data_IF_459674535711
#
_entry.id   IF_459674535711
#
_cell.length_a   1.000
_cell.length_b   1.000
_cell.length_c   1.000
_cell.angle_alpha   90.00
_cell.angle_beta   90.00
_cell.angle_gamma   90.00
#
_symmetry.space_group_name_H-M   'P 1'
#
loop_
_entity.id
_entity.type
_entity.pdbx_description
1 polymer ?
#
# COMPACT_ATOMS: atom_id res chain seq x y z
N UNK A 1 7.53 -18.52 21.08
CA UNK A 1 6.04 -17.71 21.11
C UNK A 1 5.53 -18.38 19.96
N UNK A 2 4.07 -18.70 20.25
CA UNK A 2 2.99 -18.91 19.49
C UNK A 2 2.70 -17.90 18.38
N UNK A 3 3.70 -18.08 17.08
CA UNK A 3 3.23 -16.91 15.71
C UNK A 3 1.39 -17.08 15.21
N UNK A 4 1.52 -15.53 15.49
CA UNK A 4 -0.37 -15.27 15.54
C UNK A 4 -0.70 -15.96 14.29
N UNK A 5 -2.23 -16.87 13.74
CA UNK A 5 -2.03 -17.03 12.90
C UNK A 5 -2.96 -16.13 11.33
N UNK A 6 -2.60 -16.07 10.51
CA UNK A 6 -3.23 -14.76 9.72
C UNK A 6 -4.42 -15.13 9.50
N UNK A 7 -5.08 -14.12 9.53
CA UNK A 7 -6.40 -14.06 8.80
C UNK A 7 -6.91 -14.50 7.59
N UNK A 8 -5.97 -14.17 6.40
CA UNK A 8 -5.77 -14.43 5.12
C UNK A 8 -5.64 -16.13 4.87
N UNK A 9 -5.21 -17.05 5.81
CA UNK A 9 -5.05 -18.13 6.17
C UNK A 9 -5.96 -19.30 5.97
N UNK A 10 -7.16 -18.49 5.91
CA UNK A 10 -8.47 -18.94 6.18
C UNK A 10 -9.15 -18.93 3.97
N UNK A 11 -8.46 -18.11 3.14
CA UNK A 11 -8.91 -18.19 2.02
C UNK A 11 -7.63 -18.90 0.91
N UNK A 12 -8.39 -19.44 -0.03
CA UNK A 12 -7.76 -20.55 -0.90
C UNK A 12 -6.41 -20.11 -1.66
N UNK A 13 -5.67 -20.54 -2.26
CA UNK A 13 -4.47 -20.01 -2.96
C UNK A 13 -5.08 -19.12 -4.33
N UNK A 14 -6.33 -19.57 -4.46
CA UNK A 14 -6.97 -18.87 -5.68
C UNK A 14 -7.40 -17.33 -5.43
N UNK A 15 -7.83 -17.66 -4.43
CA UNK A 15 -8.56 -16.24 -3.83
C UNK A 15 -7.34 -14.79 -3.18
N UNK A 16 -6.67 -15.46 -2.63
CA UNK A 16 -5.26 -15.19 -2.46
C UNK A 16 -4.35 -14.55 -3.41
N UNK A 17 -4.46 -15.57 -4.70
CA UNK A 17 -3.46 -14.92 -6.13
C UNK A 17 -4.51 -13.73 -6.18
N UNK A 18 -5.91 -13.67 -6.60
CA UNK A 18 -6.76 -12.61 -6.71
C UNK A 18 -6.31 -11.38 -6.29
N UNK A 19 -6.67 -11.73 -4.51
CA UNK A 19 -6.41 -10.13 -3.62
C UNK A 19 -5.53 -9.84 -3.57
N UNK A 20 -3.62 -10.32 -3.62
CA UNK A 20 -2.99 -9.92 -3.53
C UNK A 20 -2.47 -8.60 -4.05
N UNK A 21 -2.59 -8.53 -5.24
CA UNK A 21 -2.85 -7.80 -6.29
C UNK A 21 -3.57 -6.52 -5.98
N UNK A 22 -4.91 -6.71 -5.64
CA UNK A 22 -5.41 -5.40 -4.74
C UNK A 22 -5.08 -5.22 -3.59
N UNK A 23 -4.69 -5.88 -3.06
CA UNK A 23 -3.75 -4.77 -1.66
C UNK A 23 -2.89 -4.56 -1.99
N UNK A 24 -1.80 -4.55 -3.20
CA UNK A 24 -1.13 -3.90 -3.41
C UNK A 24 -1.69 -2.14 -3.50
N UNK A 25 -2.73 -2.43 -4.82
CA UNK A 25 -3.11 -1.18 -5.73
C UNK A 25 -3.91 -0.59 -4.42
N UNK A 26 -4.70 -1.26 -3.39
CA UNK A 26 -5.26 -0.49 -1.93
C UNK A 26 -4.28 0.63 -1.23
N UNK A 27 -3.18 -0.48 -1.16
CA UNK A 27 -1.88 0.45 -0.36
C UNK A 27 -1.43 1.99 -1.26
N UNK A 28 -1.33 1.88 -2.70
CA UNK A 28 -1.21 3.08 -3.68
C UNK A 28 -1.99 3.82 -3.24
N UNK A 29 -3.10 3.94 -2.74
CA UNK A 29 -4.39 4.60 -2.75
C UNK A 29 -4.50 5.23 -2.03
N UNK A 30 -4.03 5.07 -0.60
CA UNK A 30 -3.26 5.35 0.26
C UNK A 30 -3.11 7.06 0.71
N UNK A 31 -2.46 7.52 -0.15
CA UNK A 31 -1.78 7.90 -1.19
C UNK A 31 -2.96 9.48 -1.32
N UNK A 32 -4.23 8.71 -2.35
CA UNK A 32 -5.12 9.88 -2.73
C UNK A 32 -6.04 10.31 -2.21
N UNK A 33 -6.07 9.28 -0.56
CA UNK A 33 -6.67 9.55 0.70
C UNK A 33 -6.33 10.84 1.45
N UNK A 34 -5.75 10.89 1.07
CA UNK A 34 -4.92 12.00 2.37
C UNK A 34 -4.56 13.04 1.81
N UNK A 35 -3.58 12.96 0.28
CA UNK A 35 -3.62 14.43 -0.51
C UNK A 35 -3.94 15.18 -0.71
N UNK A 36 -5.46 15.32 -1.03
CA UNK A 36 -6.64 16.16 -1.01
C UNK A 36 -6.45 17.01 0.26
N UNK A 37 -6.56 16.54 1.38
CA UNK A 37 -6.31 17.42 2.60
C UNK A 37 -5.51 17.67 2.89
N UNK A 38 -4.24 17.45 2.77
CA UNK A 38 -2.93 18.21 2.48
C UNK A 38 -3.18 19.08 2.08
N UNK A 39 -3.23 19.24 0.58
CA UNK A 39 -3.48 20.20 -0.54
C UNK A 39 -4.50 21.31 0.53
N UNK A 40 -5.80 21.20 0.53
CA UNK A 40 -6.55 21.96 0.82
C UNK A 40 -5.75 22.51 2.43
N UNK A 41 -5.12 21.99 3.10
CA UNK A 41 -5.01 22.94 4.69
C UNK A 41 -3.28 23.51 4.76
N UNK A 42 -2.63 22.79 4.13
CA UNK A 42 -1.11 23.33 3.88
C UNK A 42 -0.79 23.94 2.25
N UNK A 43 -1.39 23.64 1.24
CA UNK A 43 -1.29 24.35 0.17
C UNK A 43 -0.63 23.02 -0.98
N UNK A 44 -0.24 23.48 -1.98
CA UNK A 44 0.65 22.25 -2.93
C UNK A 44 2.14 21.51 -2.36
N UNK A 45 3.02 23.21 -2.20
CA UNK A 45 4.37 22.63 -2.23
C UNK A 45 4.39 21.87 -0.97
N UNK A 46 3.62 22.05 0.56
CA UNK A 46 3.75 20.88 1.59
C UNK A 46 3.36 20.10 1.65
N UNK A 47 2.20 19.90 0.51
CA UNK A 47 1.98 18.51 0.17
C UNK A 47 2.52 17.74 -0.39
N UNK A 48 3.25 18.05 -1.18
CA UNK A 48 4.65 17.50 -2.13
C UNK A 48 5.41 17.23 -1.26
N UNK A 49 5.75 18.09 -0.16
CA UNK A 49 7.02 17.59 0.95
C UNK A 49 6.77 16.28 2.11
N UNK A 50 5.20 16.45 2.10
CA UNK A 50 4.23 15.89 2.73
C UNK A 50 4.59 13.86 1.82
N UNK A 51 4.13 13.83 0.90
CA UNK A 51 3.88 12.59 0.09
C UNK A 51 5.70 12.12 -0.25
N UNK A 52 6.72 13.23 -0.61
CA UNK A 52 8.34 13.12 -0.58
C UNK A 52 8.31 11.93 1.17
N UNK A 53 8.14 12.67 2.33
CA UNK A 53 8.36 12.29 3.66
C UNK A 53 7.99 10.98 3.87
N UNK A 54 6.36 10.77 3.58
CA UNK A 54 5.34 9.28 3.30
C UNK A 54 6.09 8.34 3.35
N UNK A 55 6.45 8.58 1.69
CA UNK A 55 7.57 7.31 0.43
C UNK A 55 8.63 7.40 1.38
N UNK A 56 9.18 8.02 1.30
CA UNK A 56 11.04 7.94 1.51
C UNK A 56 11.34 7.65 3.14
N UNK A 57 10.25 7.62 3.98
CA UNK A 57 10.67 7.37 5.21
C UNK A 57 9.45 6.10 5.81
N UNK A 58 9.06 5.48 4.79
CA UNK A 58 8.52 3.89 5.11
C UNK A 58 9.03 3.26 3.92
N UNK A 59 9.51 3.34 2.68
CA UNK A 59 9.72 2.02 1.32
C UNK A 59 11.14 1.49 1.51
N UNK A 60 12.18 1.84 2.31
CA UNK A 60 13.22 0.87 2.43
C UNK A 60 13.09 0.09 3.63
N UNK A 61 12.10 0.27 4.14
CA UNK A 61 11.65 -0.72 5.74
C UNK A 61 10.98 -1.83 5.07
N UNK A 62 9.98 -1.46 4.58
CA UNK A 62 9.18 -2.44 4.15
C UNK A 62 9.60 -3.16 2.70
N UNK A 63 10.27 -2.74 1.97
CA UNK A 63 10.93 -3.44 0.95
C UNK A 63 12.38 -4.66 1.43
N UNK A 64 13.34 -4.03 2.10
CA UNK A 64 13.47 -4.99 2.99
C UNK A 64 13.27 -5.74 3.65
N UNK A 65 12.20 -5.87 4.40
CA UNK A 65 10.86 -7.00 4.63
C UNK A 65 10.59 -7.50 4.00
N UNK A 66 10.04 -7.71 2.48
CA UNK A 66 9.77 -8.53 1.67
C UNK A 66 10.82 -8.59 1.08
N UNK A 67 12.05 -8.41 0.98
CA UNK A 67 13.11 -8.99 0.30
C UNK A 67 13.67 -10.05 1.77
N UNK A 68 13.72 -9.73 2.71
CA UNK A 68 13.57 -11.22 3.43
C UNK A 68 12.86 -12.15 3.72
N UNK A 69 11.32 -12.06 3.43
CA UNK A 69 10.15 -12.51 3.27
C UNK A 69 10.41 -13.28 2.31
N UNK A 70 10.70 -13.28 1.08
CA UNK A 70 10.75 -14.17 -0.28
C UNK A 70 12.30 -13.98 -0.50
N UNK A 71 13.36 -14.21 0.51
CA UNK A 71 14.44 -14.96 0.11
C UNK A 71 15.16 -14.35 -0.78
N UNK A 72 14.65 -12.45 -1.58
CA UNK A 72 15.26 -12.30 -2.57
C UNK A 72 16.46 -10.87 -2.31
N UNK A 73 17.20 -10.87 -1.20
CA UNK A 73 17.98 -10.24 -0.77
C UNK A 73 19.39 -9.80 -1.95
N UNK A 74 19.69 -8.68 -1.93
CA UNK A 74 20.95 -8.51 -2.93
C UNK A 74 21.25 -6.89 -2.71
N UNK A 75 22.17 -6.97 -3.39
CA UNK A 75 22.89 -5.41 -3.85
C UNK A 75 22.95 -4.92 -5.17
N UNK A 76 21.91 -5.75 -5.88
CA UNK A 76 22.26 -5.50 -7.26
C UNK A 76 20.58 -5.02 -8.15
N UNK A 77 20.97 -4.88 -9.05
CA UNK A 77 19.48 -3.99 -10.03
C UNK A 77 18.23 -4.71 -10.47
N UNK A 78 18.95 -5.85 -10.15
CA UNK A 78 17.44 -7.38 -10.34
C UNK A 78 16.79 -7.31 -9.14
N UNK A 79 17.42 -7.14 -7.92
CA UNK A 79 17.02 -6.56 -6.41
C UNK A 79 16.32 -5.89 -6.31
N UNK A 80 16.55 -4.55 -6.92
CA UNK A 80 15.18 -3.37 -6.51
C UNK A 80 14.44 -3.67 -7.96
N UNK A 81 14.67 -4.20 -8.78
CA UNK A 81 13.06 -4.34 -9.74
C UNK A 81 12.72 -5.07 -8.93
N UNK A 82 12.64 -6.19 -8.37
CA UNK A 82 11.98 -7.43 -7.58
C UNK A 82 11.51 -6.14 -6.81
N UNK A 83 11.65 -5.70 -5.90
CA UNK A 83 11.29 -4.97 -4.96
C UNK A 83 10.13 -3.97 -5.49
N UNK A 84 10.34 -3.36 -6.84
CA UNK A 84 9.55 -2.93 -7.27
C UNK A 84 7.95 -3.30 -7.60
N UNK A 85 8.38 -4.61 -7.58
CA UNK A 85 7.18 -5.46 -8.43
C UNK A 85 6.32 -5.85 -7.65
N UNK A 86 6.60 -5.81 -5.90
CA UNK A 86 5.89 -6.22 -4.39
C UNK A 86 5.85 -5.34 -3.53
N UNK A 87 6.17 -3.71 -4.32
CA UNK A 87 5.90 -2.27 -3.94
C UNK A 87 4.30 -2.07 -3.60
N UNK A 88 3.80 -1.70 -2.47
CA UNK A 88 2.50 -0.91 -2.63
C UNK A 88 2.55 0.88 -3.60
N UNK A 89 3.94 0.73 -3.83
CA UNK A 89 4.14 2.37 -4.67
C UNK A 89 4.33 1.98 -6.06
N UNK A 90 4.09 0.53 -6.24
CA UNK A 90 4.45 0.04 -7.85
C UNK A 90 3.36 -0.91 -8.03
N UNK A 91 2.01 -0.95 -7.53
CA UNK A 91 1.30 -2.01 -7.99
C UNK A 91 0.89 -2.28 -9.50
N UNK A 92 0.81 -3.73 -9.87
CA UNK A 92 0.69 -4.01 -11.48
C UNK A 92 -0.56 -3.70 -11.92
N UNK A 93 -1.34 -3.58 -11.45
CA UNK A 93 -2.79 -2.88 -11.74
C UNK A 93 -2.87 -1.34 -12.29
N UNK A 94 -1.54 -0.59 -11.76
CA UNK A 94 -1.36 0.93 -11.67
C UNK A 94 -0.71 1.34 -12.53
N UNK A 95 0.74 0.87 -12.15
CA UNK A 95 2.15 0.75 -13.06
C UNK A 95 2.35 -0.37 -13.55
N UNK A 96 2.34 -0.11 -14.92
CA UNK A 96 2.94 -1.25 -15.87
C UNK A 96 4.72 -0.95 -16.63
N UNK A 97 5.21 -1.55 -15.23
CA UNK A 97 6.39 -1.96 -14.78
C UNK A 97 7.25 -2.41 -16.24
N UNK A 98 8.22 -2.12 -17.28
CA UNK A 98 8.77 -2.65 -18.06
C UNK A 98 10.41 -2.51 -17.88
N UNK A 99 10.93 -3.88 -17.69
CA UNK A 99 12.31 -3.81 -16.70
C UNK A 99 13.49 -4.27 -18.20
N UNK A 100 14.63 -3.57 -18.34
CA UNK A 100 15.90 -4.28 -18.74
C UNK A 100 16.58 -4.41 -18.11
N UNK A 101 17.65 -5.16 -18.35
CA UNK A 101 19.00 -5.40 -17.73
C UNK A 101 20.20 -5.49 -18.36
N UNK A 102 20.63 -4.70 -18.01
CA UNK A 102 22.03 -4.61 -19.19
C UNK A 102 23.36 -5.58 -18.19
N UNK A 103 23.69 -5.13 -17.25
CA UNK A 103 24.50 -6.11 -16.08
C UNK A 103 23.55 -5.53 -14.42
N UNK A 104 24.47 -6.58 -13.80
CA UNK A 104 24.18 -6.51 -12.25
C UNK A 104 24.41 -5.17 -11.87
N UNK A 105 24.54 -4.34 -12.26
CA UNK A 105 24.97 -2.64 -11.55
C UNK A 105 24.11 -2.14 -12.32
N UNK A 106 23.63 -2.05 -13.65
CA UNK A 106 22.73 -1.22 -14.46
C UNK A 106 21.81 -1.96 -14.91
N UNK A 107 20.40 -0.94 -15.20
CA UNK A 107 19.40 -1.44 -15.79
C UNK A 107 18.79 -0.35 -15.97
N UNK A 108 17.42 -0.76 -16.96
CA UNK A 108 16.49 0.38 -16.90
C UNK A 108 15.25 0.02 -16.65
N UNK A 109 14.06 1.00 -16.45
CA UNK A 109 12.88 0.85 -16.86
C UNK A 109 11.97 1.22 -17.36
N UNK A 110 10.85 1.27 -18.09
CA UNK A 110 10.11 2.14 -18.35
C UNK A 110 8.75 1.87 -17.88
N UNK A 111 7.65 2.93 -18.32
CA UNK A 111 6.09 2.50 -18.15
C UNK A 111 5.53 2.46 -19.40
N UNK A 112 4.75 1.81 -19.87
CA UNK A 112 3.96 1.67 -21.08
C UNK A 112 2.64 2.10 -20.41
N UNK A 113 2.08 2.36 -19.05
CA UNK A 113 0.93 2.74 -18.51
C UNK A 113 1.15 3.36 -16.86
N UNK A 114 0.70 4.62 -16.72
CA UNK A 114 1.01 4.71 -14.94
C UNK A 114 -0.24 6.10 -14.56
N UNK A 115 -1.15 5.12 -13.53
CA UNK A 115 -2.26 5.17 -13.27
C UNK A 115 -1.49 7.07 -12.19
N UNK A 116 -0.72 6.89 -11.36
CA UNK A 116 -0.25 8.46 -11.06
C UNK A 116 -0.74 9.42 -11.83
N UNK A 117 0.21 8.88 -13.08
CA UNK A 117 -0.47 10.16 -14.31
C UNK A 117 -1.26 10.49 -14.58
N UNK A 118 -2.03 9.41 -15.29
CA UNK A 118 -3.73 9.60 -15.48
C UNK A 118 -4.70 10.55 -14.50
N UNK A 119 -3.90 10.38 -13.23
CA UNK A 119 -4.84 11.28 -12.07
C UNK A 119 -4.07 12.43 -12.18
N UNK A 120 -2.78 12.84 -12.09
CA UNK A 120 -2.42 14.24 -11.95
C UNK A 120 -2.56 15.03 -13.53
N UNK A 121 -2.24 14.27 -14.95
CA UNK A 121 -2.47 14.79 -16.41
C UNK A 121 -3.88 16.09 -16.19
N UNK A 122 -5.24 15.50 -15.85
CA UNK A 122 -6.13 17.02 -15.81
C UNK A 122 -6.55 17.84 -15.09
N UNK A 123 -5.23 17.70 -14.01
CA UNK A 123 -5.08 18.83 -12.46
C UNK A 123 -3.73 19.76 -13.54
N UNK A 124 -3.36 19.60 -14.84
CA UNK A 124 -2.50 20.50 -15.19
C UNK A 124 -0.81 20.20 -15.39
N UNK A 125 0.15 20.82 -16.25
CA UNK A 125 1.21 20.63 -15.77
C UNK A 125 2.16 20.92 -14.21
N UNK A 126 1.71 22.02 -13.50
CA UNK A 126 2.42 21.97 -12.51
C UNK A 126 2.19 20.59 -11.26
N UNK A 127 0.96 20.17 -11.50
CA UNK A 127 0.82 18.80 -10.68
C UNK A 127 1.41 17.26 -11.53
N UNK A 128 1.30 17.40 -12.94
CA UNK A 128 2.51 16.24 -13.73
C UNK A 128 3.96 16.86 -12.65
N UNK A 129 4.33 17.78 -13.34
CA UNK A 129 5.56 17.90 -12.53
C UNK A 129 6.09 17.47 -11.21
N UNK A 130 5.12 18.31 -10.35
CA UNK A 130 5.09 17.81 -8.79
C UNK A 130 4.81 16.27 -8.76
N UNK A 131 4.53 15.47 -9.54
CA UNK A 131 4.08 13.83 -9.56
C UNK A 131 5.54 13.45 -9.82
N UNK A 132 5.67 13.86 -10.99
CA UNK A 132 6.69 13.15 -11.97
C UNK A 132 8.41 13.85 -11.59
N UNK A 133 8.72 14.55 -11.51
CA UNK A 133 9.61 15.59 -10.94
C UNK A 133 10.00 15.14 -9.60
N UNK A 134 9.12 15.97 -8.18
CA UNK A 134 9.65 16.85 -7.53
C UNK A 134 9.51 15.39 -6.39
N UNK A 135 8.32 14.53 -6.63
CA UNK A 135 8.06 13.10 -5.69
C UNK A 135 8.85 11.90 -6.33
N UNK A 136 8.80 11.66 -7.23
CA UNK A 136 9.28 10.63 -8.24
C UNK A 136 10.91 10.41 -7.62
N UNK A 137 11.84 11.24 -8.26
CA UNK A 137 13.22 11.33 -7.86
C UNK A 137 14.25 11.07 -6.39
N UNK A 138 13.39 11.65 -5.14
CA UNK A 138 13.68 11.31 -4.05
C UNK A 138 13.14 9.44 -3.78
N UNK A 139 11.90 9.66 -3.79
CA UNK A 139 11.29 8.04 -3.72
C UNK A 139 11.63 7.51 -4.82
N UNK A 140 12.10 6.86 -5.58
CA UNK A 140 12.54 6.08 -6.18
C UNK A 140 14.01 5.62 -5.84
N UNK A 141 14.90 6.67 -5.52
CA UNK A 141 16.31 6.82 -4.66
C UNK A 141 16.35 5.89 -3.40
N UNK A 142 14.91 6.34 -2.60
CA UNK A 142 15.19 6.04 -1.24
C UNK A 142 14.25 4.47 -1.38
N UNK A 143 13.70 3.91 -2.19
CA UNK A 143 12.98 2.37 -2.41
C UNK A 143 14.26 1.47 -2.61
N UNK A 144 15.27 2.30 -3.55
CA UNK A 144 16.28 1.34 -3.78
C UNK A 144 17.36 1.65 -2.72
N UNK A 145 17.41 2.26 -1.67
CA UNK A 145 18.40 2.11 -0.12
C UNK A 145 18.13 0.78 0.09
N UNK A 146 16.88 -0.13 0.24
CA UNK A 146 16.66 -1.11 0.79
C UNK A 146 17.75 -2.06 -0.38
N UNK A 147 17.96 -1.63 -1.30
CA UNK A 147 18.94 -2.92 -2.14
C UNK A 147 20.47 -2.42 -1.67
N UNK A 148 20.62 -0.77 -2.35
CA UNK A 148 21.86 -0.42 -2.24
C UNK A 148 22.14 1.15 -2.00
N UNK A 149 22.85 1.46 -1.04
CA UNK A 149 22.87 3.04 -0.89
C UNK A 149 23.28 4.15 -1.90
N UNK A 150 24.10 3.30 -3.02
CA UNK A 150 24.85 3.93 -3.95
C UNK A 150 23.91 3.79 -5.30
N UNK A 151 22.97 3.20 -5.34
CA UNK A 151 21.90 3.28 -6.24
C UNK A 151 20.87 4.45 -6.55
N UNK A 152 21.47 5.12 -7.80
CA UNK A 152 20.47 6.15 -7.94
C UNK A 152 19.25 6.33 -9.26
N UNK A 153 18.31 6.51 -9.44
CA UNK A 153 17.67 5.87 -10.36
C UNK A 153 17.22 7.82 -11.15
N UNK A 154 17.40 7.53 -12.75
CA UNK A 154 17.09 9.14 -13.27
C UNK A 154 16.96 8.99 -14.27
N UNK A 155 15.70 9.71 -14.73
CA UNK A 155 15.17 10.11 -15.96
C UNK A 155 15.71 9.99 -16.82
N UNK A 156 15.21 9.11 -18.04
CA UNK A 156 15.84 9.22 -19.29
C UNK A 156 14.88 9.97 -20.23
N UNK A 157 13.53 9.96 -19.92
CA UNK A 157 12.56 10.84 -19.90
C UNK A 157 11.48 10.92 -19.21
N UNK A 158 10.69 11.77 -19.12
CA UNK A 158 9.35 11.93 -17.82
C UNK A 158 8.48 12.72 -18.77
N UNK A 159 6.75 13.10 -17.74
CA UNK A 159 6.30 13.84 -18.16
C UNK A 159 6.50 15.19 -18.01
N UNK A 160 5.85 16.61 -18.17
CA UNK A 160 5.09 16.71 -19.29
C UNK A 160 5.56 15.64 -20.39
N UNK A 161 4.32 14.79 -20.73
CA UNK A 161 4.91 14.42 -22.18
C UNK A 161 4.95 15.18 -23.56
N UNK A 162 5.74 15.20 -24.56
CA UNK A 162 6.05 16.01 -26.25
C UNK A 162 6.50 14.82 -27.09
N UNK A 163 5.78 14.37 -28.07
CA UNK A 163 4.08 14.67 -28.00
C UNK A 163 3.51 14.26 -26.79
N UNK A 164 2.24 15.14 -26.39
CA UNK A 164 1.08 14.13 -25.56
C UNK A 164 0.89 13.08 -25.68
N UNK A 165 0.88 11.94 -26.73
CA UNK A 165 0.62 10.69 -27.18
C UNK A 165 2.18 9.66 -27.02
N UNK A 166 3.11 10.66 -26.49
CA UNK A 166 4.50 9.85 -26.44
C UNK A 166 4.03 8.58 -25.49
N UNK A 167 4.69 7.82 -26.07
CA UNK A 167 5.01 6.20 -25.03
C UNK A 167 6.24 5.65 -25.03
N UNK A 168 7.11 5.10 -24.51
CA UNK A 168 6.02 4.87 -23.03
C UNK A 168 6.06 6.10 -22.51
N UNK A 169 5.32 6.16 -21.44
CA UNK A 169 4.83 7.41 -20.53
C UNK A 169 6.07 8.01 -19.80
N UNK A 170 7.20 7.36 -19.31
CA UNK A 170 8.43 7.70 -18.66
C UNK A 170 9.53 6.15 -19.20
N UNK A 171 10.59 7.04 -18.92
CA UNK A 171 11.75 5.82 -18.86
C UNK A 171 12.89 6.89 -17.75
N UNK A 172 13.34 5.65 -16.99
CA UNK A 172 14.36 5.58 -16.17
C UNK A 172 15.77 4.92 -15.99
N UNK A 173 16.71 4.90 -16.33
CA UNK A 173 17.95 4.21 -15.42
C UNK A 173 18.22 3.94 -14.05
N UNK A 174 18.79 2.71 -13.66
CA UNK A 174 18.75 2.06 -12.45
C UNK A 174 20.20 2.17 -12.18
N UNK A 175 21.05 2.80 -11.93
CA UNK A 175 22.59 2.51 -11.75
C UNK A 175 23.29 2.21 -10.54
N UNK A 176 23.87 1.81 -10.38
CA UNK A 176 24.33 1.28 -8.71
C UNK A 176 26.18 1.46 -8.93
N UNK A 177 26.63 2.54 -8.47
CA UNK A 177 28.27 2.92 -8.82
C UNK A 177 28.90 3.19 -7.12
N UNK A 178 30.05 2.46 -7.23
CA UNK A 178 31.24 3.29 -5.81
C UNK A 178 31.27 4.22 -5.91
N UNK A 179 30.96 5.29 -6.57
CA UNK A 179 31.64 6.72 -7.22
C UNK A 179 31.01 7.70 -6.76
N UNK A 180 29.59 6.81 -6.48
CA UNK A 180 28.19 7.86 -5.91
C UNK A 180 28.08 8.08 -4.50
N UNK A 181 27.30 9.01 -4.53
CA UNK A 181 27.53 9.59 -3.28
C UNK A 181 26.43 8.55 -2.29
N UNK A 182 26.45 8.41 -1.45
CA UNK A 182 25.22 7.42 -0.64
C UNK A 182 23.99 8.42 -0.60
N UNK A 183 22.76 7.61 -0.90
CA UNK A 183 21.21 8.33 -0.20
C UNK A 183 21.32 8.73 0.99
N UNK A 184 20.96 10.07 0.94
CA UNK A 184 20.48 10.60 2.62
C UNK A 184 19.51 9.63 2.84
N UNK A 185 19.26 9.49 4.28
CA UNK A 185 17.25 9.44 4.76
C UNK A 185 16.82 10.40 5.10
N UNK A 186 15.38 10.70 5.12
CA UNK A 186 14.71 11.72 5.51
C UNK A 186 14.54 11.25 7.77
N UNK A 187 14.43 11.78 8.02
CA UNK A 187 14.30 11.99 9.65
C UNK A 187 13.00 10.86 10.15
N UNK A 188 12.07 10.95 9.38
CA UNK A 188 11.02 9.67 9.54
C UNK A 188 11.25 8.33 9.58
N UNK A 189 12.27 7.98 8.81
CA UNK A 189 12.79 6.65 8.49
C UNK A 189 13.29 5.79 10.02
N UNK A 190 14.11 6.68 10.87
CA UNK A 190 14.61 6.64 11.50
C UNK A 190 13.53 6.35 13.17
N UNK A 191 12.07 7.20 12.83
CA UNK A 191 11.40 6.63 13.69
C UNK A 191 10.70 5.94 13.44
N UNK A 192 10.01 5.54 12.21
CA UNK A 192 8.98 4.47 11.61
C UNK A 192 10.15 3.43 11.74
N UNK A 193 11.31 3.22 11.79
CA UNK A 193 11.83 2.08 11.92
C UNK A 193 12.03 1.58 13.17
N UNK A 194 11.77 2.59 14.40
CA UNK A 194 11.24 1.96 15.43
C UNK A 194 9.95 1.57 16.43
N UNK A 195 9.08 1.19 14.83
CA UNK A 195 7.77 1.18 15.56
C UNK A 195 7.41 -0.57 15.74
N UNK A 196 6.49 -0.98 16.12
CA UNK A 196 6.16 -2.20 16.74
C UNK A 196 5.67 -2.73 14.77
N UNK A 197 5.09 -2.35 14.26
CA UNK A 197 4.92 -2.86 12.81
C UNK A 197 6.37 -3.10 12.34
N UNK A 198 7.27 -2.49 12.06
CA UNK A 198 8.56 -2.56 11.31
C UNK A 198 9.25 -3.91 11.86
N UNK A 199 8.75 -4.36 13.82
CA UNK A 199 9.51 -5.26 14.62
C UNK A 199 8.39 -6.55 14.30
N UNK A 200 7.18 -6.39 14.06
CA UNK A 200 6.22 -7.64 13.93
C UNK A 200 6.95 -8.51 13.18
N UNK A 201 6.72 -9.49 13.92
CA UNK A 201 7.17 -10.73 13.22
C UNK A 201 5.64 -11.75 12.72
N UNK A 202 5.92 -12.15 11.66
CA UNK A 202 4.74 -12.79 10.89
C UNK A 202 5.25 -14.04 10.60
N UNK A 203 4.31 -15.01 10.39
CA UNK A 203 4.58 -16.57 10.07
C UNK A 203 5.45 -16.95 9.26
N UNK A 204 6.06 -17.83 9.23
CA UNK A 204 7.00 -18.35 8.24
C UNK A 204 6.29 -19.04 7.37
N UNK A 205 6.88 -18.63 5.88
CA UNK A 205 6.14 -19.56 4.37
C UNK A 205 6.56 -21.02 5.18
N UNK A 206 5.51 -21.68 4.63
CA UNK A 206 6.08 -23.40 4.77
C UNK A 206 6.67 -23.66 2.98
N UNK A 207 7.84 -24.32 3.52
CA UNK A 207 8.27 -24.43 2.14
C UNK A 207 8.06 -25.83 1.42
N UNK A 208 7.13 -26.48 2.17
CA UNK A 208 6.66 -28.10 1.92
C UNK A 208 4.86 -27.65 1.07
N UNK A 209 4.42 -26.55 0.89
CA UNK A 209 3.76 -26.21 0.14
C UNK A 209 3.77 -26.21 -1.57
N UNK A 210 3.05 -26.61 -1.87
CA UNK A 210 3.00 -26.34 -3.63
C UNK A 210 2.77 -25.01 -3.96
N UNK A 211 3.72 -24.69 -5.06
CA UNK A 211 3.95 -23.58 -5.84
C UNK A 211 5.60 -23.42 -5.35
N UNK A 212 5.63 -21.87 -5.09
CA UNK A 212 6.68 -20.99 -5.28
C UNK A 212 6.52 -20.85 -3.83
N UNK A 213 7.97 -21.09 -3.13
CA UNK A 213 8.11 -20.30 -1.42
C UNK A 213 8.56 -18.94 -1.72
N UNK A 214 9.29 -18.95 -2.53
CA UNK A 214 10.06 -17.49 -2.13
C UNK A 214 10.44 -17.15 -4.17
N UNK A 215 10.82 -15.85 -3.96
CA UNK A 215 11.16 -14.98 -5.08
C UNK A 215 12.84 -15.32 -5.32
N UNK A 216 13.72 -15.95 -5.09
CA UNK A 216 15.07 -16.36 -5.33
C UNK A 216 15.18 -16.39 -7.15
N UNK A 217 14.34 -17.24 -7.56
CA UNK A 217 14.97 -17.20 -8.72
C UNK A 217 14.99 -16.12 -9.76
N UNK A 218 14.71 -16.40 -11.05
CA UNK A 218 15.36 -14.91 -12.27
C UNK A 218 14.31 -13.49 -12.12
N UNK A 219 14.67 -12.64 -12.23
CA UNK A 219 13.68 -11.23 -12.31
C UNK A 219 12.83 -11.81 -13.25
N UNK A 220 11.65 -11.55 -13.03
CA UNK A 220 10.32 -11.77 -13.87
C UNK A 220 9.62 -10.96 -15.00
N UNK A 221 9.18 -11.00 -15.68
CA UNK A 221 8.56 -9.52 -16.98
C UNK A 221 7.00 -9.32 -15.86
N UNK A 222 6.30 -9.87 -15.63
CA UNK A 222 5.13 -10.02 -14.95
C UNK A 222 5.55 -10.50 -13.54
N UNK A 223 4.89 -10.43 -12.60
CA UNK A 223 4.46 -11.29 -11.55
C UNK A 223 3.40 -11.80 -11.67
N UNK A 224 3.55 -13.62 -11.33
CA UNK A 224 2.61 -14.41 -11.29
C UNK A 224 2.13 -15.00 -10.24
N UNK A 225 1.44 -14.32 -9.24
CA UNK A 225 0.71 -14.45 -7.98
C UNK A 225 0.36 -16.37 -7.98
N UNK A 226 -0.36 -16.64 -9.08
CA UNK A 226 -0.84 -17.78 -9.36
C UNK A 226 0.44 -19.10 -9.19
N UNK A 227 1.50 -18.10 -9.09
CA UNK A 227 2.95 -19.59 -9.27
C UNK A 227 3.05 -19.67 -7.65
N UNK A 228 2.90 -18.68 -6.42
CA UNK A 228 3.14 -18.48 -5.59
C UNK A 228 2.56 -19.69 -4.72
N UNK A 229 3.43 -20.55 -3.42
CA UNK A 229 2.25 -21.33 -2.57
C UNK A 229 1.30 -20.56 -1.63
N UNK A 230 0.02 -21.00 -1.10
CA UNK A 230 -0.32 -20.80 -0.21
C UNK A 230 -0.19 -19.85 0.87
N UNK A 231 0.96 -20.85 1.59
CA UNK A 231 1.52 -19.52 2.70
C UNK A 231 2.27 -18.90 2.41
N UNK A 232 3.28 -18.63 0.65
CA UNK A 232 3.84 -17.67 0.43
C UNK A 232 2.70 -16.06 0.01
N UNK A 233 1.43 -16.65 -0.01
CA UNK A 233 0.33 -15.55 -0.70
C UNK A 233 -0.12 -15.52 0.80
N UNK A 234 -0.11 -16.09 1.72
CA UNK A 234 -0.54 -15.59 2.98
C UNK A 234 0.42 -14.51 3.42
N UNK A 235 1.63 -14.85 3.91
CA UNK A 235 2.67 -14.24 3.97
C UNK A 235 3.04 -12.48 3.19
N UNK A 236 2.95 -12.72 1.56
CA UNK A 236 3.10 -11.67 0.83
C UNK A 236 1.42 -10.67 1.40
N UNK A 237 0.35 -11.14 1.65
CA UNK A 237 -0.93 -10.28 2.04
C UNK A 237 -0.63 -9.47 3.30
N UNK A 238 -0.07 -10.64 3.92
CA UNK A 238 0.46 -9.95 5.97
C UNK A 238 1.58 -8.98 5.68
N UNK A 239 2.66 -8.88 4.77
CA UNK A 239 3.30 -8.01 4.47
C UNK A 239 3.10 -6.93 3.72
N UNK A 240 2.50 -6.96 2.72
CA UNK A 240 1.82 -5.45 2.03
C UNK A 240 1.01 -4.89 3.08
N UNK A 241 -0.18 -5.51 4.39
CA UNK A 241 -0.35 -4.79 5.69
C UNK A 241 0.39 -4.04 5.80
N UNK A 242 1.73 -4.48 6.17
CA UNK A 242 2.81 -3.79 6.96
C UNK A 242 3.27 -2.65 6.46
N UNK A 243 3.38 -3.04 4.83
CA UNK A 243 3.61 -1.95 3.70
C UNK A 243 2.84 -0.13 4.11
N UNK A 244 1.27 -0.72 4.62
CA UNK A 244 0.79 0.38 4.39
C UNK A 244 0.02 1.01 5.03
N UNK A 245 0.54 0.10 6.89
CA UNK A 245 1.12 0.78 8.02
C UNK A 245 2.23 1.39 8.10
N UNK A 246 3.29 1.04 7.69
CA UNK A 246 4.75 1.63 7.57
C UNK A 246 4.67 3.34 7.32
N UNK A 247 3.87 3.07 5.50
CA UNK A 247 3.41 4.75 5.05
C UNK A 247 2.59 5.29 5.46
N UNK A 248 1.66 4.59 6.33
CA UNK A 248 0.62 5.37 7.01
C UNK A 248 1.43 6.20 8.38
N UNK A 249 2.39 5.37 9.26
CA UNK A 249 3.52 5.81 10.27
C UNK A 249 3.87 7.36 10.15
N UNK A 250 4.95 6.89 8.45
CA UNK A 250 5.35 8.02 7.70
C UNK A 250 4.81 9.19 7.51
N UNK A 251 3.49 8.97 6.75
CA UNK A 251 2.51 10.26 6.69
C UNK A 251 1.67 10.95 7.66
N UNK A 252 1.68 10.00 8.87
CA UNK A 252 1.06 10.92 10.39
C UNK A 252 2.10 11.80 10.89
N UNK A 253 4.07 11.24 10.95
CA UNK A 253 4.97 11.90 11.14
C UNK A 253 4.90 13.18 10.83
N UNK A 254 4.66 13.37 9.19
CA UNK A 254 4.98 14.34 8.29
C UNK A 254 3.27 15.03 8.29
N UNK A 255 2.31 14.84 8.62
CA UNK A 255 0.91 15.81 8.96
C UNK A 255 1.41 16.64 10.13
N UNK A 256 1.71 15.67 11.15
CA UNK A 256 2.23 16.37 12.36
C UNK A 256 3.01 17.66 12.53
N UNK A 257 4.37 17.44 11.82
CA UNK A 257 5.20 18.44 11.56
C UNK A 257 4.44 19.41 11.30
N UNK A 258 3.39 19.21 9.99
CA UNK A 258 2.76 20.90 9.17
C UNK A 258 1.21 21.58 10.15
N UNK A 259 1.29 20.08 11.09
CA UNK A 259 0.12 20.89 12.52
C UNK A 259 0.84 21.70 13.41
N UNK A 260 2.28 21.29 13.20
CA UNK A 260 2.67 22.64 14.19
C UNK A 260 2.21 22.49 15.51
N UNK A 261 1.87 21.46 16.14
CA UNK A 261 1.06 21.58 17.63
C UNK A 261 -0.31 21.70 17.60
N UNK A 262 -1.31 21.87 16.33
CA UNK A 262 -2.37 21.55 16.39
C UNK A 262 -2.81 20.08 15.96
N UNK A 263 -3.42 19.39 17.35
CA UNK A 263 -3.31 18.26 17.62
C UNK A 263 -4.92 18.00 16.94
N UNK A 264 -6.21 18.63 16.84
CA UNK A 264 -7.23 18.75 16.09
C UNK A 264 -7.26 18.58 14.47
N UNK A 265 -6.37 19.34 14.04
CA UNK A 265 -6.10 19.52 12.47
C UNK A 265 -5.21 18.50 11.98
N UNK A 266 -4.30 17.77 12.81
CA UNK A 266 -3.49 16.93 12.67
C UNK A 266 -4.50 15.23 12.83
N UNK A 267 -5.50 15.00 13.75
CA UNK A 267 -6.11 13.81 13.89
C UNK A 267 -7.39 13.97 12.96
N UNK A 268 -8.02 15.64 12.41
CA UNK A 268 -8.76 15.54 11.29
C UNK A 268 -8.59 14.90 9.97
N UNK A 269 -7.05 15.11 9.76
CA UNK A 269 -6.40 15.05 8.19
C UNK A 269 -5.96 13.24 8.53
N UNK A 270 -5.64 12.95 9.26
CA UNK A 270 -5.90 11.53 9.77
C UNK A 270 -7.00 10.56 9.59
N UNK A 271 -7.82 11.38 10.33
CA UNK A 271 -9.08 10.67 10.38
C UNK A 271 -10.22 10.32 8.87
N UNK A 272 -9.93 11.88 8.08
CA UNK A 272 -10.27 11.65 6.86
C UNK A 272 -9.66 10.61 6.02
N UNK A 273 -8.26 10.89 5.87
CA UNK A 273 -7.65 9.71 5.11
C UNK A 273 -7.89 8.16 5.10
N UNK A 274 -8.53 8.17 6.24
CA UNK A 274 -8.55 6.53 6.67
C UNK A 274 -10.21 6.68 6.27
N UNK A 275 -11.11 7.19 6.26
CA UNK A 275 -12.61 7.20 5.97
C UNK A 275 -12.20 7.00 4.56
N UNK A 276 -11.66 7.60 3.84
CA UNK A 276 -11.42 7.26 2.04
C UNK A 276 -10.68 5.99 1.70
N UNK A 277 -9.62 5.54 2.39
CA UNK A 277 -9.07 4.39 2.19
C UNK A 277 -10.03 3.58 2.34
N UNK A 278 -10.60 3.30 3.90
CA UNK A 278 -11.47 2.38 4.56
C UNK A 278 -12.83 1.93 3.40
N UNK A 279 -13.36 2.75 2.87
CA UNK A 279 -14.31 2.72 1.89
C UNK A 279 -13.92 2.23 0.70
N UNK A 280 -13.20 2.81 0.04
CA UNK A 280 -12.19 2.56 -0.87
C UNK A 280 -11.50 0.60 -1.09
N UNK A 281 -10.92 0.21 0.08
CA UNK A 281 -10.48 -1.05 0.37
C UNK A 281 -11.20 -1.70 0.69
N UNK A 282 -12.41 -1.62 1.22
CA UNK A 282 -13.46 -2.52 1.28
C UNK A 282 -14.38 -2.93 0.05
N UNK A 283 -14.62 -1.75 -1.13
CA UNK A 283 -15.33 -2.53 -2.28
C UNK A 283 -13.99 -2.90 -2.96
N UNK A 284 -13.28 -3.03 -3.16
CA UNK A 284 -11.83 -3.58 -3.93
C UNK A 284 -11.86 -5.18 -3.25
N UNK A 285 -11.76 -5.24 -2.04
CA UNK A 285 -11.70 -6.73 -1.26
C UNK A 285 -13.00 -7.59 -1.56
N UNK A 286 -14.12 -6.67 -1.46
CA UNK A 286 -15.48 -7.38 -1.63
C UNK A 286 -15.14 -7.86 -3.14
N UNK A 287 -15.16 -7.43 -4.56
CA UNK A 287 -15.32 -7.05 -5.65
C UNK A 287 -14.34 -8.56 -6.06
N UNK A 288 -12.96 -8.45 -5.33
CA UNK A 288 -12.10 -9.59 -5.87
C UNK A 288 -12.57 -10.53 -5.14
N UNK A 289 -13.23 -11.08 -4.08
CA UNK A 289 -13.45 -11.83 -3.44
C UNK A 289 -14.73 -12.82 -3.75
N UNK A 290 -15.59 -11.99 -4.59
CA UNK A 290 -17.14 -12.40 -5.01
C UNK A 290 -17.92 -12.19 -3.63
N UNK A 291 -17.66 -11.46 -2.80
CA UNK A 291 -18.57 -11.45 -1.47
C UNK A 291 -20.10 -10.99 -0.71
N UNK A 292 -20.40 -11.49 -0.47
CA UNK A 292 -22.28 -11.24 -0.76
C UNK A 292 -22.37 -9.90 -0.46
N UNK A 293 -23.31 -9.23 -0.81
CA UNK A 293 -23.86 -7.57 0.07
C UNK A 293 -24.97 -8.16 0.76
N UNK A 294 -24.35 -8.99 1.92
CA UNK A 294 -25.35 -8.72 3.34
C UNK A 294 -24.34 -9.08 4.62
N UNK A 295 -24.85 -8.85 5.49
CA UNK A 295 -24.10 -9.09 6.89
C UNK A 295 -23.39 -9.61 6.77
N UNK A 296 -23.06 -11.11 6.63
CA UNK A 296 -21.80 -12.08 6.61
C UNK A 296 -20.91 -11.35 5.54
N UNK A 297 -21.38 -11.10 4.72
CA UNK A 297 -20.43 -10.30 3.62
C UNK A 297 -19.41 -9.28 3.88
N UNK A 298 -20.49 -8.44 4.42
CA UNK A 298 -19.62 -7.39 5.11
C UNK A 298 -18.85 -7.38 6.46
N UNK A 299 -18.97 -8.33 7.44
CA UNK A 299 -18.11 -9.49 8.52
C UNK A 299 -16.79 -9.96 7.80
N UNK A 300 -16.90 -10.53 6.90
CA UNK A 300 -15.96 -10.77 6.17
C UNK A 300 -14.87 -9.82 5.49
N UNK A 301 -15.06 -9.18 4.82
CA UNK A 301 -15.05 -7.23 4.34
C UNK A 301 -14.62 -6.87 5.67
N UNK A 302 -14.64 -6.58 6.88
CA UNK A 302 -13.91 -5.90 7.61
C UNK A 302 -12.96 -6.75 8.29
N UNK A 303 -12.98 -8.21 8.58
CA UNK A 303 -12.06 -9.06 8.85
C UNK A 303 -10.97 -8.93 8.09
N UNK A 304 -10.99 -8.91 6.58
CA UNK A 304 -9.89 -8.68 5.37
C UNK A 304 -9.50 -7.88 5.22
N UNK A 305 -10.04 -6.91 5.96
CA UNK A 305 -9.48 -5.34 5.29
C UNK A 305 -7.93 -4.91 6.57
N UNK A 306 -6.88 -4.42 5.50
CA UNK A 306 -5.96 -3.96 5.88
C UNK A 306 -6.04 -2.87 7.35
N UNK A 307 -7.35 -2.41 7.92
CA UNK A 307 -7.13 -1.80 9.11
C UNK A 307 -6.82 -3.06 10.41
N UNK A 308 -7.35 -4.04 10.03
CA UNK A 308 -7.74 -5.33 10.90
C UNK A 308 -6.47 -6.42 11.10
N UNK A 309 -5.48 -5.93 9.70
CA UNK A 309 -4.37 -6.82 9.42
C UNK A 309 -3.03 -6.30 9.56
N UNK A 310 -1.91 -6.82 9.46
CA UNK A 310 -1.88 -8.38 9.97
C UNK A 310 -2.23 -8.69 11.43
N UNK A 311 -2.71 -9.78 11.77
CA UNK A 311 -3.38 -10.50 13.08
C UNK A 311 -1.94 -10.36 14.11
N UNK A 312 -0.88 -10.08 13.58
CA UNK A 312 0.27 -10.35 14.38
C UNK A 312 0.29 -8.90 15.10
N UNK A 313 -0.42 -7.90 14.44
CA UNK A 313 0.43 -6.44 14.38
C UNK A 313 -1.26 -6.14 14.96
N UNK A 314 -2.48 -6.20 14.84
CA UNK A 314 -3.69 -5.44 15.28
C UNK A 314 -4.58 -6.91 15.50
N UNK A 315 -5.27 -6.74 17.11
CA UNK A 315 -5.51 -7.89 17.76
C UNK A 315 -7.25 -7.98 17.50
N UNK A 316 -7.99 -8.95 16.54
CA UNK A 316 -9.04 -8.78 16.45
C UNK A 316 -9.47 -10.47 16.81
N UNK A 317 -10.40 -10.55 17.59
CA UNK A 317 -10.85 -11.95 17.58
C UNK A 317 -12.39 -12.12 16.86
N UNK A 318 -12.29 -12.70 15.74
CA UNK A 318 -13.15 -12.91 15.00
C UNK A 318 -14.45 -14.31 15.50
N UNK A 319 -15.76 -13.72 15.17
CA UNK A 319 -16.79 -14.51 15.91
C UNK A 319 -18.12 -14.26 14.35
N UNK A 320 -18.54 -15.43 14.51
CA UNK A 320 -19.28 -15.26 13.30
C UNK A 320 -20.33 -14.11 13.20
N UNK A 321 -20.69 -13.23 14.55
CA UNK A 321 -21.65 -12.58 14.15
C UNK A 321 -21.11 -11.00 14.58
N UNK A 322 -20.03 -11.47 15.31
CA UNK A 322 -19.17 -9.83 15.29
C UNK A 322 -17.53 -9.63 15.32
N UNK A 323 -16.87 -8.72 14.98
CA UNK A 323 -15.46 -8.47 15.28
C UNK A 323 -15.04 -8.30 16.93
N UNK A 324 -14.53 -8.72 17.50
CA UNK A 324 -14.02 -8.06 18.68
C UNK A 324 -12.28 -7.37 18.70
N UNK A 325 -12.21 -6.31 18.51
CA UNK A 325 -10.87 -5.27 18.36
C UNK A 325 -10.52 -5.14 20.00
N UNK A 326 -9.02 -5.31 20.12
CA UNK A 326 -8.25 -5.69 21.40
C UNK A 326 -7.04 -4.49 21.27
N UNK A 327 -7.18 -3.72 22.21
CA UNK A 327 -5.66 -3.24 22.49
C UNK A 327 -4.89 -4.14 21.92
N UNK A 328 -3.38 -3.43 20.68
CA UNK A 328 -2.34 -4.32 20.09
C UNK A 328 -1.24 -3.56 20.16
N UNK A 329 -0.25 -3.47 19.30
CA UNK A 329 0.77 -3.23 18.98
C UNK A 329 0.72 -2.08 18.08
N UNK A 330 -0.38 -2.07 17.63
CA UNK A 330 -0.84 -0.85 16.38
C UNK A 330 -1.26 0.06 17.53
N UNK A 331 -1.85 -0.11 18.37
CA UNK A 331 -2.60 1.24 19.07
C UNK A 331 -0.99 2.44 20.28
N UNK A 332 -0.28 1.12 19.98
CA UNK A 332 1.11 1.87 20.64
C UNK A 332 1.90 2.12 19.96
N UNK A 333 1.89 2.26 18.51
CA UNK A 333 2.38 3.29 17.34
C UNK A 333 1.31 4.36 16.68
N UNK A 334 0.27 4.62 17.38
CA UNK A 334 -0.78 5.19 17.19
C UNK A 334 -1.13 5.17 15.39
N UNK A 335 -0.92 3.80 15.05
CA UNK A 335 -1.85 2.96 13.18
C UNK A 335 -3.30 3.54 13.52
N UNK A 336 -3.72 3.39 12.00
CA UNK A 336 -5.17 2.91 11.68
C UNK A 336 -6.58 2.91 12.72
N UNK A 337 -5.86 1.53 13.49
CA UNK A 337 -7.06 1.27 14.39
C UNK A 337 -6.90 2.31 15.46
N UNK A 338 -6.13 3.07 15.97
CA UNK A 338 -5.78 4.00 17.41
C UNK A 338 -6.81 5.21 16.83
N UNK A 339 -7.26 5.16 15.62
CA UNK A 339 -8.62 6.45 15.47
C UNK A 339 -9.69 5.60 14.69
N UNK A 340 -9.96 4.24 15.11
CA UNK A 340 -10.95 4.15 15.49
C UNK A 340 -11.97 3.87 17.11
N UNK A 341 -12.92 4.07 17.04
CA UNK A 341 -13.41 3.89 18.64
C UNK A 341 -14.97 3.63 18.22
N UNK A 342 -15.91 3.53 19.36
CA UNK A 342 -17.55 3.41 19.27
C UNK A 342 -17.89 5.27 18.99
N UNK A 343 -17.05 5.96 19.40
CA UNK A 343 -17.42 7.76 19.11
C UNK A 343 -16.63 8.19 18.16
N UNK A 344 -15.83 7.09 17.32
CA UNK A 344 -15.13 7.59 15.99
C UNK A 344 -15.22 6.34 15.04
N UNK A 345 -16.62 5.79 14.55
CA UNK A 345 -17.01 4.92 13.90
C UNK A 345 -17.05 5.17 12.25
N UNK A 346 -17.15 6.09 11.83
CA UNK A 346 -17.09 6.61 10.76
C UNK A 346 -16.14 5.49 9.31
N UNK A 347 -14.43 5.60 9.72
CA UNK A 347 -14.31 4.26 9.22
C UNK A 347 -14.81 3.13 9.16
N UNK A 348 -15.43 2.24 9.45
CA UNK A 348 -16.51 1.14 9.27
C UNK A 348 -17.38 0.82 8.96
N UNK A 349 -18.32 2.35 9.21
CA UNK A 349 -19.48 2.93 8.52
C UNK A 349 -18.83 2.58 6.76
N UNK A 350 -18.39 3.23 6.44
CA UNK A 350 -17.43 3.10 5.02
C UNK A 350 -17.04 2.08 4.62
N UNK A 351 -16.52 1.03 5.31
CA UNK A 351 -16.48 -0.37 4.90
C UNK A 351 -17.58 -1.10 4.88
N UNK A 352 -18.70 -0.76 5.67
CA UNK A 352 -19.93 -1.75 6.11
C UNK A 352 -20.30 -1.08 4.39
N UNK A 353 -21.18 0.31 4.17
CA UNK A 353 -21.70 1.04 3.55
C UNK A 353 -20.94 -0.08 1.83
N UNK A 354 -20.08 0.34 1.59
CA UNK A 354 -18.81 0.16 0.34
C UNK A 354 -19.96 -1.65 -0.04
N UNK A 355 -20.01 -2.23 1.13
CA UNK A 355 -20.61 -3.54 0.85
C UNK A 355 -22.16 -3.41 0.11
N UNK A 356 -22.80 -3.21 1.37
CA UNK A 356 -24.22 -2.26 0.90
C UNK A 356 -24.72 -1.35 1.60
N UNK A 357 -25.19 -0.52 1.09
CA UNK A 357 -25.81 0.99 1.78
C UNK A 357 -26.71 0.80 2.75
N UNK A 358 -27.26 -0.59 2.89
CA UNK A 358 -28.53 -0.82 3.19
C UNK A 358 -27.50 -1.55 4.78
N UNK A 359 -26.55 -1.93 5.25
CA UNK A 359 -26.05 -2.35 6.05
C UNK A 359 -25.24 -0.61 7.01
N UNK A 360 -25.09 -0.98 8.10
CA UNK A 360 -24.50 -0.28 9.13
C UNK A 360 -23.22 -1.79 10.02
N UNK A 361 -22.54 -0.40 10.59
CA UNK A 361 -21.86 -1.03 11.72
C UNK A 361 -22.34 -0.45 12.90
N UNK A 362 -22.54 -1.14 14.08
CA UNK A 362 -22.97 -1.21 15.62
C UNK A 362 -21.46 -1.19 16.22
N UNK A 363 -20.87 -0.13 16.73
CA UNK A 363 -19.93 -0.37 17.43
C UNK A 363 -20.21 -0.32 19.02
N UNK A 364 -19.65 -1.32 20.07
CA UNK A 364 -19.71 -0.68 21.51
C UNK A 364 -18.46 -1.14 21.97
N UNK A 365 -18.16 -0.80 23.29
CA UNK A 365 -16.81 -0.83 23.79
C UNK A 365 -16.55 0.29 24.67
N UNK A 366 -14.75 0.09 24.60
CA UNK A 366 -13.83 1.51 25.10
C UNK A 366 -13.26 1.44 24.15
N UNK A 367 -12.57 2.55 23.75
CA UNK A 367 -11.72 3.40 22.79
C UNK A 367 -10.57 2.52 22.65
N UNK A 368 -10.25 1.37 23.31
CA UNK A 368 -9.46 0.06 22.95
C UNK A 368 -9.50 -0.93 22.95
N UNK A 369 -10.66 -1.14 23.05
CA UNK A 369 -11.48 -2.57 23.27
C UNK A 369 -12.75 -2.61 22.90
N UNK A 370 -13.54 -3.20 22.14
CA UNK A 370 -14.52 -2.53 21.36
C UNK A 370 -15.08 -3.53 20.51
N UNK A 371 -16.42 -3.86 20.15
CA UNK A 371 -16.89 -4.82 19.04
C UNK A 371 -17.67 -4.20 18.44
N UNK A 372 -17.66 -4.33 16.79
CA UNK A 372 -18.39 -4.20 15.71
C UNK A 372 -19.38 -5.35 15.57
N UNK A 373 -20.62 -5.00 15.52
CA UNK A 373 -21.56 -5.74 14.67
C UNK A 373 -21.67 -5.21 13.56
N UNK A 374 -22.38 -6.24 12.12
CA UNK A 374 -23.34 -5.26 11.02
C UNK A 374 -24.66 -5.89 11.01
N UNK A 375 -25.88 -4.98 11.30
CA UNK A 375 -27.17 -4.63 10.98
C UNK A 375 -27.52 -4.50 9.60
N UNK A 376 -28.83 -5.05 9.44
CA UNK A 376 -29.35 -3.92 8.60
C UNK A 376 -30.01 -3.02 8.97
N UNK A 377 -30.22 -1.79 7.84
CA UNK A 377 -31.20 -1.13 7.85
C UNK A 377 -32.27 -0.53 7.03
N UNK A 378 -33.34 0.21 7.13
CA UNK A 378 -34.33 0.49 6.02
C UNK A 378 -33.74 1.88 5.36
N UNK A 379 -32.62 2.41 5.80
CA UNK A 379 -32.17 3.50 4.55
C UNK A 379 -30.98 3.52 4.54
N UNK A 380 -31.04 3.41 3.27
CA UNK A 380 -29.59 3.41 2.49
C UNK A 380 -28.75 4.86 2.99
N UNK A 381 -27.16 4.57 3.11
CA UNK A 381 -26.42 5.20 3.43
C UNK A 381 -25.83 6.06 2.32
N UNK A 382 -25.35 7.01 3.01
CA UNK A 382 -24.84 8.13 1.56
C UNK A 382 -23.29 7.72 1.38
N UNK A 383 -22.51 8.14 0.61
CA UNK A 383 -21.20 7.58 0.35
C UNK A 383 -20.59 8.71 1.36
N UNK A 384 -19.75 8.93 1.98
CA UNK A 384 -19.29 10.00 2.74
C UNK A 384 -18.39 10.38 1.70
N UNK A 385 -18.02 12.17 1.75
CA UNK A 385 -16.94 12.79 0.99
C UNK A 385 -15.92 12.30 0.98
N UNK A 386 -15.16 11.85 2.12
CA UNK A 386 -13.86 11.03 2.23
C UNK A 386 -13.58 10.41 0.81
N UNK A 387 -15.20 9.24 0.91
CA UNK A 387 -14.74 8.11 0.29
C UNK A 387 -14.69 8.14 -1.70
N UNK A 388 -15.55 9.37 -1.52
CA UNK A 388 -15.93 10.17 -2.94
C UNK A 388 -14.47 10.92 -3.47
N UNK A 389 -13.75 11.64 -2.53
CA UNK A 389 -12.46 11.69 -2.69
C UNK A 389 -11.26 10.91 -3.40
N UNK A 390 -11.46 10.02 -2.62
CA UNK A 390 -10.54 8.85 -2.51
C UNK A 390 -10.87 7.95 -4.04
N UNK A 391 -11.91 7.72 -4.34
CA UNK A 391 -12.53 7.00 -5.77
C UNK A 391 -12.02 7.89 -6.78
N UNK A 392 -11.72 9.33 -6.59
CA UNK A 392 -11.27 10.32 -7.95
C UNK A 392 -10.04 9.94 -8.39
N UNK A 393 -9.56 8.48 -8.96
CA UNK A 393 -8.50 7.85 -9.75
C UNK A 393 -9.14 6.79 -10.58
N UNK A 394 -8.60 7.57 -12.02
CA UNK A 394 -8.48 6.90 -13.71
C UNK A 394 -7.50 6.10 -13.73
N UNK A 395 -6.36 6.05 -13.05
CA UNK A 395 -6.03 5.26 -13.21
C UNK A 395 -6.07 3.65 -12.32
N UNK A 396 -6.88 3.92 -11.33
CA UNK A 396 -6.92 2.20 -10.33
C UNK A 396 -8.16 1.87 -10.90
N UNK A 397 -9.00 2.34 -12.18
CA UNK A 397 -9.88 1.64 -13.07
C UNK A 397 -9.26 1.50 -14.36
N UNK A 398 -7.88 1.33 -14.65
CA UNK A 398 -7.30 0.72 -15.57
C UNK A 398 -7.13 -1.21 -15.76
N UNK A 399 -7.64 -1.49 -16.82
CA UNK A 399 -7.91 -3.08 -16.83
C UNK A 399 -6.51 -3.43 -17.97
N UNK A 400 -5.36 -4.29 -17.46
CA UNK A 400 -4.40 -4.27 -18.56
C UNK A 400 -4.64 -6.05 -18.73
N UNK A 401 -4.18 -6.16 -19.98
CA UNK A 401 -4.29 -7.14 -20.53
C UNK A 401 -3.29 -8.18 -20.30
N UNK A 402 -3.67 -9.63 -19.96
CA UNK A 402 -3.33 -10.66 -19.14
C UNK A 402 -1.98 -11.12 -20.68
N UNK A 403 -1.05 -11.13 -19.86
CA UNK A 403 0.81 -11.20 -20.14
C UNK A 403 0.79 -12.46 -19.40
N UNK A 404 1.59 -12.90 -20.31
CA UNK A 404 2.59 -14.75 -19.71
C UNK A 404 3.94 -13.89 -19.00
N UNK A 405 3.91 -14.46 -17.87
CA UNK A 405 5.15 -14.10 -17.20
C UNK A 405 6.12 -14.54 -17.84
N UNK A 406 6.95 -14.30 -18.20
CA UNK A 406 8.52 -14.54 -18.17
C UNK A 406 9.73 -14.31 -17.65
N UNK A 407 11.02 -14.82 -17.61
CA UNK A 407 12.44 -14.22 -17.04
C UNK A 407 12.75 -13.73 -17.86
N UNK A 408 13.97 -12.52 -16.96
CA UNK A 408 13.78 -11.76 -17.93
C UNK A 408 15.96 -12.22 -18.00
N UNK A 409 16.25 -12.04 -18.74
CA UNK A 409 18.16 -12.35 -18.95
C UNK A 409 18.33 -10.79 -19.40
N UNK A 410 19.66 -11.11 -18.61
CA UNK A 410 20.49 -9.89 -19.43
C UNK A 410 20.55 -9.67 -20.41
N UNK A 411 20.56 -8.40 -21.23
CA UNK A 411 20.60 -8.48 -22.52
C UNK A 411 22.03 -7.55 -23.22
#
# INVERSE_FOLDING_TARGET
>A
MMTTTSRYAALSRAELATLVPELLLIGQLIDRSGMAWCISKFGREEMLQIAIEEWAGSSPLYTKRMQKALNYEGVDVITVFKGLQLDIGAPPQFMDFRYTVHDRWHGEFHLDHCGALLDVEPMGEEYVRGMCHDIEDPTFDATALATNRKCQVRPIHRPPRAPADRHPHCAWTVIIDESYPEVDFVPQLEIVAASRAYHTELAPIDPSDEGLADYSGPLLSDVDFGAFSHSALVRIADEVCLQMHLLVLSYHLAVRARANGDAALEESIRYKSLIGIAGVAAERIKNALGLSADTKGALRVLELHPLMNPAAYVSVDVDPDFLHVRRSPAYEDGAWISLVSPVADLPLQAIVAAVNPYLRAEVSGTETDWTVRVVETDTAAKELPEVEVCKFSGGASWEFENRKSLPLTVV
#
